data_IF_798064995326
#
_entry.id   IF_798064995326
#
_cell.length_a   1.000
_cell.length_b   1.000
_cell.length_c   1.000
_cell.angle_alpha   90.00
_cell.angle_beta   90.00
_cell.angle_gamma   90.00
#
_symmetry.space_group_name_H-M   'P 1'
#
loop_
_entity.id
_entity.type
_entity.pdbx_description
1 polymer ?
#
# COMPACT_ATOMS: atom_id res chain seq x y z
N UNK A 1 5.09 2.46 -17.70
CA UNK A 1 6.01 2.01 -17.17
C UNK A 1 6.82 0.90 -18.04
N UNK A 2 6.26 0.44 -18.95
CA UNK A 2 6.91 -0.68 -19.87
C UNK A 2 8.10 0.13 -21.25
N UNK A 3 6.82 1.32 -21.69
CA UNK A 3 7.16 2.17 -22.37
C UNK A 3 8.62 3.00 -22.10
N UNK A 4 8.64 3.74 -20.75
CA UNK A 4 9.61 4.13 -20.18
C UNK A 4 10.48 3.74 -20.10
N UNK A 5 11.00 2.09 -19.65
CA UNK A 5 11.81 1.42 -19.64
C UNK A 5 12.59 1.08 -21.28
N UNK A 6 11.50 0.65 -22.17
CA UNK A 6 11.99 0.65 -23.21
C UNK A 6 12.93 1.90 -24.11
N UNK A 7 12.65 2.95 -23.72
CA UNK A 7 13.31 3.95 -24.00
C UNK A 7 13.95 4.19 -23.56
N UNK A 8 14.65 3.83 -22.39
CA UNK A 8 15.61 3.57 -21.22
C UNK A 8 16.80 2.58 -21.87
N UNK A 9 16.14 1.54 -23.04
CA UNK A 9 16.81 0.30 -23.41
C UNK A 9 16.75 -0.94 -21.68
N UNK A 10 15.99 -0.52 -20.83
CA UNK A 10 15.93 -1.18 -19.56
C UNK A 10 15.28 -2.23 -20.09
N UNK A 11 16.19 -3.65 -19.70
CA UNK A 11 14.93 -4.88 -20.29
C UNK A 11 14.33 -5.11 -18.82
N UNK A 12 13.03 -5.56 -19.24
CA UNK A 12 11.39 -5.58 -18.44
C UNK A 12 11.22 -7.55 -18.29
N UNK A 13 10.91 -7.45 -17.12
CA UNK A 13 10.19 -9.04 -17.09
C UNK A 13 8.79 -8.34 -16.28
N UNK A 14 7.40 -8.71 -17.04
CA UNK A 14 6.28 -8.45 -16.31
C UNK A 14 6.23 -10.17 -15.41
N UNK A 15 5.75 -9.87 -14.45
CA UNK A 15 4.34 -11.29 -13.63
C UNK A 15 2.53 -11.40 -13.96
N UNK A 16 2.38 -12.30 -14.56
CA UNK A 16 0.84 -12.25 -14.41
C UNK A 16 0.31 -13.28 -14.06
N UNK A 17 -0.73 -13.43 -12.94
CA UNK A 17 -1.80 -14.48 -12.84
C UNK A 17 -1.95 -15.49 -13.83
N UNK A 18 -2.82 -16.44 -13.66
CA UNK A 18 -3.67 -17.01 -14.81
C UNK A 18 -4.51 -16.25 -15.80
N UNK A 19 -4.93 -15.81 -15.03
CA UNK A 19 -6.43 -14.80 -15.82
C UNK A 19 -5.93 -13.61 -16.65
N UNK A 20 -4.71 -13.42 -16.30
CA UNK A 20 -4.18 -12.58 -16.88
C UNK A 20 -3.22 -12.79 -17.84
N UNK A 21 -3.57 -13.82 -18.69
CA UNK A 21 -2.61 -14.61 -19.58
C UNK A 21 -2.48 -13.48 -20.82
N UNK A 22 -3.95 -13.06 -20.84
CA UNK A 22 -3.84 -12.20 -22.36
C UNK A 22 -3.74 -10.77 -22.13
N UNK A 23 -3.23 -9.99 -20.87
CA UNK A 23 -3.12 -9.36 -20.40
C UNK A 23 -2.15 -8.19 -21.20
N UNK A 24 -2.35 -6.82 -21.71
CA UNK A 24 -1.30 -6.57 -22.95
C UNK A 24 -0.30 -5.95 -21.83
N UNK A 25 0.19 -5.69 -20.73
CA UNK A 25 1.37 -5.68 -20.41
C UNK A 25 2.20 -7.02 -20.34
N UNK A 26 1.84 -8.21 -20.41
CA UNK A 26 2.62 -9.63 -20.68
C UNK A 26 3.28 -9.61 -22.15
N UNK A 27 2.64 -9.04 -23.13
CA UNK A 27 3.21 -9.30 -24.45
C UNK A 27 4.16 -7.81 -24.52
N UNK A 28 4.04 -7.33 -23.87
CA UNK A 28 4.94 -5.50 -24.10
C UNK A 28 6.03 -5.43 -23.13
N UNK A 29 6.30 -6.31 -22.11
CA UNK A 29 8.05 -6.87 -21.62
C UNK A 29 8.58 -7.59 -22.75
N UNK A 30 10.02 -7.95 -22.04
CA UNK A 30 10.73 -8.56 -22.79
C UNK A 30 10.45 -10.07 -22.30
N UNK A 31 10.44 -10.13 -21.15
CA UNK A 31 9.99 -11.80 -20.86
C UNK A 31 8.84 -11.55 -19.83
N UNK A 32 8.00 -12.36 -19.44
CA UNK A 32 6.90 -12.59 -18.62
C UNK A 32 6.61 -13.96 -17.98
N UNK A 33 6.28 -14.14 -17.05
CA UNK A 33 6.19 -15.38 -16.09
C UNK A 33 4.75 -14.98 -15.30
N UNK A 34 4.12 -16.71 -15.55
CA UNK A 34 2.96 -17.03 -14.58
C UNK A 34 3.32 -16.93 -13.15
N UNK A 35 2.47 -16.27 -12.08
CA UNK A 35 2.58 -16.00 -10.80
C UNK A 35 1.50 -16.94 -10.02
N UNK A 36 2.00 -17.31 -9.08
CA UNK A 36 0.66 -18.25 -7.98
C UNK A 36 -0.28 -19.56 -8.72
N UNK A 37 0.55 -20.19 -9.50
CA UNK A 37 0.05 -21.38 -10.39
C UNK A 37 -0.89 -22.01 -9.27
N UNK A 38 -1.98 -21.89 -10.00
CA UNK A 38 -3.11 -22.45 -9.15
C UNK A 38 -4.10 -21.56 -7.85
N UNK A 39 -3.20 -20.57 -7.62
CA UNK A 39 -4.19 -19.73 -6.64
C UNK A 39 -5.56 -18.65 -7.61
N UNK A 40 -6.27 -18.12 -6.74
CA UNK A 40 -6.92 -16.85 -7.12
C UNK A 40 -5.87 -15.81 -8.18
N UNK A 41 -6.90 -14.75 -8.56
CA UNK A 41 -5.79 -13.95 -9.22
C UNK A 41 -5.35 -12.51 -8.01
N UNK A 42 -6.41 -12.43 -7.19
CA UNK A 42 -5.56 -11.69 -5.74
C UNK A 42 -4.24 -12.47 -5.33
N UNK A 43 -4.85 -13.77 -4.77
CA UNK A 43 -3.44 -14.42 -3.98
C UNK A 43 -2.29 -14.54 -4.62
N UNK A 44 -2.44 -15.04 -6.16
CA UNK A 44 -1.48 -15.09 -7.10
C UNK A 44 -0.31 -13.92 -6.88
N UNK A 45 -0.90 -12.29 -7.29
CA UNK A 45 -0.36 -11.26 -6.92
C UNK A 45 0.42 -10.85 -5.57
N UNK A 46 -0.15 -11.90 -4.85
CA UNK A 46 0.51 -11.48 -3.42
C UNK A 46 1.23 -12.33 -2.71
N UNK A 47 1.85 -13.56 -3.86
CA UNK A 47 2.50 -14.74 -3.77
C UNK A 47 4.14 -14.09 -3.40
N UNK A 48 4.44 -13.21 -1.97
CA UNK A 48 5.51 -12.99 -2.22
C UNK A 48 7.11 -14.05 -2.27
N UNK A 49 6.96 -14.89 -1.76
CA UNK A 49 7.79 -16.16 -2.10
C UNK A 49 7.90 -16.59 -3.43
N UNK A 50 6.62 -16.90 -4.45
CA UNK A 50 6.90 -16.96 -5.72
C UNK A 50 7.32 -15.59 -6.64
N UNK A 51 6.84 -14.75 -6.37
CA UNK A 51 7.26 -12.93 -6.90
C UNK A 51 9.13 -13.50 -7.02
N UNK A 52 9.48 -13.68 -5.45
CA UNK A 52 10.93 -13.82 -5.58
C UNK A 52 11.59 -14.68 -6.25
N UNK A 53 11.31 -15.81 -6.23
CA UNK A 53 11.43 -16.94 -7.41
C UNK A 53 11.55 -16.41 -8.38
N UNK A 54 10.68 -16.20 -8.85
CA UNK A 54 10.39 -15.24 -10.70
C UNK A 54 11.65 -14.66 -10.83
N UNK A 55 11.92 -13.25 -9.35
CA UNK A 55 12.95 -12.19 -9.91
C UNK A 55 14.35 -12.76 -9.56
N UNK A 56 14.68 -13.67 -9.17
CA UNK A 56 16.06 -14.66 -9.05
C UNK A 56 16.27 -15.38 -10.30
N UNK A 57 15.41 -16.24 -10.94
CA UNK A 57 15.20 -16.99 -11.55
C UNK A 57 15.44 -16.01 -12.69
N UNK A 58 14.98 -15.08 -13.34
CA UNK A 58 15.39 -14.06 -14.27
C UNK A 58 16.00 -13.05 -14.10
N UNK A 59 17.00 -12.84 -13.21
CA UNK A 59 18.39 -12.02 -12.66
C UNK A 59 17.35 -10.73 -12.84
N UNK A 60 16.73 -10.40 -12.28
CA UNK A 60 16.56 -8.82 -12.40
C UNK A 60 17.01 -8.44 -11.46
N UNK A 61 17.87 -7.11 -11.38
CA UNK A 61 18.00 -6.32 -10.33
C UNK A 61 17.16 -5.31 -9.73
N UNK A 62 16.34 -4.99 -9.86
CA UNK A 62 14.94 -4.34 -9.48
C UNK A 62 13.49 -4.03 -9.33
N UNK A 63 12.82 -4.44 -8.46
CA UNK A 63 11.24 -5.11 -8.78
C UNK A 63 10.27 -3.28 -8.39
N UNK A 64 9.33 -2.82 -9.65
CA UNK A 64 8.58 -2.04 -9.19
C UNK A 64 7.23 -2.48 -8.99
N UNK A 65 6.84 -2.32 -7.81
CA UNK A 65 5.34 -2.77 -7.36
C UNK A 65 4.26 -1.96 -8.44
N UNK A 66 4.29 -1.11 -8.94
CA UNK A 66 2.87 -1.07 -9.35
C UNK A 66 2.27 0.32 -8.55
N UNK A 67 1.29 0.51 -8.16
CA UNK A 67 0.42 1.57 -7.41
C UNK A 67 -0.15 0.92 -6.52
N UNK A 68 -0.47 -0.45 -6.61
CA UNK A 68 -1.49 -1.56 -5.86
C UNK A 68 -0.60 -2.40 -4.93
N UNK A 69 -1.64 -3.32 -4.41
CA UNK A 69 -1.13 -4.61 -3.34
C UNK A 69 0.20 -4.09 -2.84
N UNK A 70 1.60 -4.62 -3.52
CA UNK A 70 2.97 -4.72 -2.77
C UNK A 70 3.35 -3.05 -2.65
N UNK A 71 2.52 -2.07 -3.06
CA UNK A 71 3.02 -1.06 -3.36
C UNK A 71 3.57 0.09 -2.08
N UNK A 72 2.74 -0.31 -1.07
CA UNK A 72 2.61 0.04 0.67
C UNK A 72 2.84 -0.79 1.35
N UNK A 73 3.26 -2.36 0.70
CA UNK A 73 3.80 -3.59 1.93
C UNK A 73 5.35 -3.46 1.89
N UNK A 74 5.73 -2.72 3.70
CA UNK A 74 6.95 -3.12 3.97
C UNK A 74 7.73 -4.43 3.93
N UNK A 75 6.64 -5.66 4.65
CA UNK A 75 7.17 -6.41 4.48
C UNK A 75 7.74 -7.24 2.93
N UNK A 76 7.00 -6.72 1.67
CA UNK A 76 7.67 -7.07 0.60
C UNK A 76 9.06 -6.17 0.34
N UNK A 77 8.95 -4.99 0.65
CA UNK A 77 10.09 -4.32 0.69
C UNK A 77 10.96 -4.61 1.64
N UNK A 78 11.25 -5.35 2.86
CA UNK A 78 11.83 -5.77 3.15
C UNK A 78 12.57 -6.91 2.17
N UNK A 79 11.61 -8.10 2.56
CA UNK A 79 11.50 -9.39 1.45
C UNK A 79 12.57 -9.07 0.03
N UNK A 80 12.14 -7.97 -0.86
CA UNK A 80 13.40 -7.75 -1.44
C UNK A 80 14.52 -7.45 -0.87
N UNK A 81 14.76 -6.47 -0.01
CA UNK A 81 16.32 -6.39 0.14
C UNK A 81 17.16 -7.35 0.76
N UNK A 82 16.15 -8.40 0.91
CA UNK A 82 16.72 -9.51 1.61
C UNK A 82 17.47 -10.59 0.72
N UNK A 83 16.37 -10.42 -0.57
CA UNK A 83 16.89 -11.06 -1.82
C UNK A 83 18.05 -10.62 -2.32
N UNK A 84 18.67 -9.43 -2.01
CA UNK A 84 19.45 -8.90 -3.27
C UNK A 84 19.00 -7.92 -3.85
N UNK A 85 17.51 -7.77 -4.38
CA UNK A 85 16.48 -7.36 -4.83
C UNK A 85 16.29 -5.61 -4.84
N UNK A 86 17.01 -4.83 -5.72
CA UNK A 86 16.07 -3.25 -5.29
C UNK A 86 14.85 -2.99 -5.47
N UNK A 87 14.16 -2.57 -4.01
CA UNK A 87 12.65 -2.29 -4.63
C UNK A 87 12.76 -0.82 -4.67
N UNK A 88 11.65 -0.79 -6.05
CA UNK A 88 11.64 0.59 -6.16
C UNK A 88 10.86 1.58 -6.10
N UNK A 89 10.69 2.28 -4.63
CA UNK A 89 9.60 2.52 -3.51
C UNK A 89 10.76 2.99 -2.27
N UNK A 90 9.78 3.37 -1.00
CA UNK A 90 10.39 3.95 -0.37
C UNK A 90 11.50 3.04 0.43
N UNK A 91 11.42 2.76 1.88
CA UNK A 91 12.29 1.87 2.69
C UNK A 91 10.80 1.31 3.53
N UNK A 92 11.22 0.37 3.60
CA UNK A 92 10.18 -0.63 4.76
C UNK A 92 9.94 0.18 5.75
N UNK A 93 10.94 0.97 6.13
CA UNK A 93 10.52 2.09 7.68
C UNK A 93 9.79 2.99 7.75
N UNK A 94 10.19 3.77 5.85
CA UNK A 94 9.24 4.67 5.85
C UNK A 94 7.72 4.23 5.97
N UNK A 95 7.41 3.05 5.29
CA UNK A 95 6.15 2.49 4.65
C UNK A 95 5.63 2.40 6.17
N UNK A 96 6.03 1.12 7.30
CA UNK A 96 5.87 1.59 8.09
C UNK A 96 5.31 2.50 9.22
N UNK A 97 6.24 3.93 9.04
CA UNK A 97 5.97 4.89 9.80
C UNK A 97 4.87 5.90 9.25
N UNK A 98 4.34 5.52 7.83
CA UNK A 98 3.42 6.45 7.21
C UNK A 98 2.09 5.98 7.53
N UNK A 99 2.39 4.75 7.15
CA UNK A 99 1.36 3.46 6.83
C UNK A 99 0.04 3.64 7.93
N UNK A 100 0.29 3.99 8.98
CA UNK A 100 -0.50 4.35 10.05
C UNK A 100 -0.92 5.53 9.84
N UNK A 101 -2.29 6.40 9.66
CA UNK A 101 -3.13 7.68 9.64
C UNK A 101 -2.76 8.49 10.97
N UNK A 102 -2.81 7.73 12.18
CA UNK A 102 -2.40 8.27 13.32
C UNK A 102 -1.20 8.84 13.49
N UNK A 103 -0.06 7.79 13.39
CA UNK A 103 1.16 7.61 13.41
C UNK A 103 2.09 8.98 12.36
N UNK A 104 1.65 8.64 10.73
CA UNK A 104 2.05 9.67 10.60
C UNK A 104 1.62 11.12 10.36
N UNK A 105 0.51 11.15 11.17
CA UNK A 105 0.41 12.88 11.55
C UNK A 105 0.89 13.29 13.03
N UNK A 106 1.34 12.71 13.80
CA UNK A 106 2.12 13.24 14.85
C UNK A 106 3.85 12.80 14.06
N UNK A 107 3.87 12.14 13.11
CA UNK A 107 5.22 12.18 12.75
C UNK A 107 5.63 13.91 11.65
N UNK A 108 4.58 14.12 11.28
CA UNK A 108 4.22 15.26 10.23
C UNK A 108 4.46 16.38 11.28
N UNK A 109 3.55 16.18 12.29
CA UNK A 109 3.43 17.21 13.56
C UNK A 109 4.40 17.65 14.32
N UNK A 110 5.62 16.76 15.27
CA UNK A 110 7.09 16.53 15.48
C UNK A 110 7.89 17.33 13.98
N UNK A 111 7.76 16.97 12.89
CA UNK A 111 8.67 17.66 12.24
C UNK A 111 8.15 19.29 11.81
N UNK A 112 7.03 19.99 12.18
CA UNK A 112 6.79 21.15 12.19
C UNK A 112 5.44 21.08 10.71
N UNK A 113 5.02 19.95 10.14
CA UNK A 113 4.26 20.34 9.09
C UNK A 113 2.81 20.20 9.43
N UNK A 114 2.36 21.59 8.86
CA UNK A 114 1.04 22.32 9.43
C UNK A 114 -0.16 20.99 9.18
N UNK A 115 -0.57 21.02 10.43
CA UNK A 115 -2.20 19.40 10.34
C UNK A 115 -3.02 19.52 10.46
N UNK A 116 -4.31 19.12 10.12
CA UNK A 116 -5.99 19.51 9.89
C UNK A 116 -5.89 19.09 11.82
N UNK A 117 -6.89 19.47 12.12
CA UNK A 117 -7.48 19.03 13.54
C UNK A 117 -7.48 17.28 13.60
N UNK A 118 -7.41 16.99 14.21
CA UNK A 118 -7.87 15.92 14.54
C UNK A 118 -7.71 14.95 15.72
N UNK A 119 -8.75 13.90 16.19
CA UNK A 119 -8.31 13.04 17.30
C UNK A 119 -7.56 11.37 17.18
N UNK A 120 -6.58 11.05 18.25
CA UNK A 120 -6.05 9.59 17.93
C UNK A 120 -6.88 8.98 17.68
N UNK A 121 -6.66 7.47 17.67
CA UNK A 121 -7.65 6.40 17.70
C UNK A 121 -9.13 6.56 18.69
N UNK A 122 -10.02 6.07 18.40
CA UNK A 122 -11.19 6.18 18.40
C UNK A 122 -11.30 5.36 20.02
N UNK A 123 -11.48 5.56 21.09
CA UNK A 123 -11.78 4.58 22.37
C UNK A 123 -13.16 3.67 22.17
N UNK A 124 -13.22 2.79 23.13
CA UNK A 124 -14.18 2.39 22.84
C UNK A 124 -15.11 2.31 23.36
N UNK A 125 -15.58 3.31 24.16
CA UNK A 125 -16.94 4.41 25.37
C UNK A 125 -17.77 5.35 24.41
N UNK A 126 -18.60 5.33 24.04
CA UNK A 126 -19.50 6.22 23.25
C UNK A 126 -19.63 7.69 23.90
N UNK A 127 -19.25 7.60 24.95
CA UNK A 127 -19.35 8.99 26.04
C UNK A 127 -17.76 10.06 25.00
N UNK A 128 -16.88 8.96 25.85
CA UNK A 128 -15.27 9.44 25.48
C UNK A 128 -15.12 9.86 23.70
N UNK A 129 -15.91 9.25 22.96
CA UNK A 129 -15.90 9.25 21.43
C UNK A 129 -16.55 10.34 21.02
N UNK A 130 -17.93 11.09 21.81
CA UNK A 130 -18.63 12.32 21.42
C UNK A 130 -17.81 13.56 22.23
N UNK A 131 -17.32 13.12 22.95
CA UNK A 131 -16.52 14.30 23.66
C UNK A 131 -15.10 14.64 22.65
N UNK A 132 -14.63 13.47 22.24
CA UNK A 132 -13.55 13.70 21.41
C UNK A 132 -14.07 14.62 19.81
N UNK A 133 -15.50 14.05 19.28
CA UNK A 133 -15.86 15.25 18.04
C UNK A 133 -16.22 16.02 18.46
N UNK A 134 -16.29 16.84 19.41
CA UNK A 134 -16.96 18.30 19.96
C UNK A 134 -15.19 18.41 20.09
N UNK A 135 -14.40 18.54 20.65
CA UNK A 135 -13.36 19.04 20.43
C UNK A 135 -12.53 19.24 18.96
N UNK A 136 -12.49 17.99 18.03
CA UNK A 136 -12.41 18.16 16.67
C UNK A 136 -12.96 18.89 15.96
N UNK A 137 -14.40 19.03 16.02
CA UNK A 137 -15.14 20.67 15.83
C UNK A 137 -16.29 18.94 14.72
N UNK A 138 -16.64 19.69 14.16
CA UNK A 138 -18.21 18.98 13.02
C UNK A 138 -18.36 20.11 11.92
N UNK A 139 -18.39 19.34 10.76
CA UNK A 139 -18.67 18.49 10.69
C UNK A 139 -17.49 17.51 10.01
N UNK A 140 -16.97 16.30 10.72
CA UNK A 140 -16.24 15.63 11.09
C UNK A 140 -16.02 14.21 10.25
N UNK A 141 -14.77 13.68 9.67
CA UNK A 141 -14.60 12.62 8.53
C UNK A 141 -13.84 11.77 10.01
N UNK A 142 -14.52 10.67 9.72
CA UNK A 142 -14.41 9.22 10.24
C UNK A 142 -13.26 8.74 9.50
N UNK A 143 -12.48 8.13 9.65
CA UNK A 143 -11.69 7.05 8.82
C UNK A 143 -10.84 5.82 9.32
N UNK A 144 -10.98 4.68 8.78
CA UNK A 144 -10.00 3.75 9.69
C UNK A 144 -8.89 3.89 9.95
N UNK A 145 -7.65 3.93 10.57
CA UNK A 145 -6.70 3.68 10.99
C UNK A 145 -5.86 3.33 9.93
N UNK A 146 -5.64 2.21 9.52
CA UNK A 146 -5.33 1.50 8.32
C UNK A 146 -5.86 1.59 7.00
N UNK A 147 -5.03 1.71 6.40
CA UNK A 147 -5.69 1.39 4.79
C UNK A 147 -6.27 2.19 4.08
N UNK A 148 -7.29 2.73 2.78
CA UNK A 148 -7.90 3.53 2.12
C UNK A 148 -8.80 3.51 1.84
N UNK A 149 -9.57 2.87 2.74
CA UNK A 149 -11.15 2.65 2.45
C UNK A 149 -12.08 2.93 3.51
N UNK A 150 -12.71 3.29 4.28
CA UNK A 150 -13.66 3.44 4.99
C UNK A 150 -13.67 4.56 5.58
N UNK A 151 -14.61 5.57 4.68
CA UNK A 151 -14.32 7.28 5.50
C UNK A 151 -15.92 7.43 5.97
N UNK A 152 -16.61 7.90 6.75
CA UNK A 152 -17.83 8.67 6.54
C UNK A 152 -18.16 9.91 7.15
N UNK A 153 -18.79 10.72 6.76
CA UNK A 153 -18.63 12.09 7.69
C UNK A 153 -19.69 12.28 8.74
N UNK A 154 -19.38 12.35 9.88
CA UNK A 154 -20.26 12.50 10.79
C UNK A 154 -20.62 14.21 11.30
N UNK A 155 -21.76 14.39 11.31
CA UNK A 155 -22.17 15.72 10.78
C UNK A 155 -22.87 16.16 12.08
N UNK A 156 -22.72 15.91 13.42
CA UNK A 156 -23.23 15.89 15.27
C UNK A 156 -22.51 14.37 15.79
N UNK A 157 -22.16 14.83 17.23
CA UNK A 157 -22.12 14.04 18.36
C UNK A 157 -23.18 12.15 18.29
N UNK A 158 -24.25 11.95 18.06
CA UNK A 158 -25.26 11.58 18.15
C UNK A 158 -24.72 10.57 16.78
N UNK A 159 -24.10 11.03 15.96
CA UNK A 159 -24.10 10.19 14.66
C UNK A 159 -22.46 9.49 15.06
N UNK A 160 -21.62 9.55 15.58
CA UNK A 160 -20.81 8.99 16.24
C UNK A 160 -20.64 7.87 16.82
N UNK A 161 -21.85 7.21 17.18
CA UNK A 161 -22.08 5.82 17.76
C UNK A 161 -22.43 4.83 16.71
N UNK A 162 -23.06 5.24 15.66
CA UNK A 162 -23.32 4.08 14.50
C UNK A 162 -21.73 3.81 13.92
N UNK A 163 -21.94 2.42 14.05
CA UNK A 163 -21.00 1.35 13.51
C UNK A 163 -20.33 1.67 12.11
#
# INVERSE_FOLDING_TARGET
>A
MLRAATGLRIATVAIYSHEDRFALHRFKSDESYEVGAGKSPIQAYLDIEDIIRIALDSGVDAIHPGYGFFAENPDFADAMRTAGIAFVGPKAQTMRSLGNKVAARELARAAGVPVMPASGALPGDDAAIAALGERVGFPAMLKATWGGRGMRIVRTAPNCSTR
#
